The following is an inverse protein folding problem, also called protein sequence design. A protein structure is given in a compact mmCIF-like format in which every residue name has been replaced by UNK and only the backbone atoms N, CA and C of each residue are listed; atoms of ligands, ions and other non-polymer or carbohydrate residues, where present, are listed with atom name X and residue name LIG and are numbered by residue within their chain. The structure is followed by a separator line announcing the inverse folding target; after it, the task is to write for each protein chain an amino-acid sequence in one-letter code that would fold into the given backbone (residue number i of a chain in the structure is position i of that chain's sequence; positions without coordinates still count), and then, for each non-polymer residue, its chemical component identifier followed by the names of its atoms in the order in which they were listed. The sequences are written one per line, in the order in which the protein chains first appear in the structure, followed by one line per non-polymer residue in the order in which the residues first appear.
data_IF_213550937551
#
_entry.id   IF_213550937551
#
_cell.length_a   1.000
_cell.length_b   1.000
_cell.length_c   1.000
_cell.angle_alpha   90.00
_cell.angle_beta   90.00
_cell.angle_gamma   90.00
#
_symmetry.space_group_name_H-M   'P 1'
#
loop_
_entity.id
_entity.type
_entity.pdbx_description
1 polymer ?
#
# COMPACT_ATOMS: atom_id res chain seq x y z
N UNK A 1 -33.10 12.12 52.00
CA UNK A 1 -33.41 13.11 50.75
C UNK A 1 -31.70 13.56 51.13
N UNK A 2 -30.67 13.46 50.20
CA UNK A 2 -28.78 13.88 50.12
C UNK A 2 -28.36 12.99 49.00
N UNK A 3 -28.28 13.44 48.15
CA UNK A 3 -26.98 13.99 46.72
C UNK A 3 -26.17 12.18 46.59
N UNK A 4 -26.42 12.38 45.66
CA UNK A 4 -24.38 12.35 44.41
C UNK A 4 -25.24 11.53 43.01
N UNK A 5 -25.13 12.69 42.11
CA UNK A 5 -25.01 12.68 41.03
C UNK A 5 -23.75 12.00 40.11
N UNK A 6 -23.54 10.39 39.85
CA UNK A 6 -22.55 10.04 38.84
C UNK A 6 -23.01 9.73 37.61
N UNK A 7 -22.09 11.02 37.02
CA UNK A 7 -21.78 11.04 35.41
C UNK A 7 -21.46 9.49 35.18
N UNK A 8 -21.82 8.79 34.07
CA UNK A 8 -20.96 7.15 33.57
C UNK A 8 -20.78 7.81 32.41
N UNK A 9 -19.54 8.27 32.05
CA UNK A 9 -18.83 8.70 30.99
C UNK A 9 -18.84 7.18 29.79
N UNK A 10 -19.85 7.43 28.92
CA UNK A 10 -19.84 6.76 27.44
C UNK A 10 -18.26 6.80 26.73
N UNK A 11 -17.03 5.40 27.36
CA UNK A 11 -15.75 5.79 26.72
C UNK A 11 -16.50 5.15 24.93
N UNK A 12 -16.70 6.15 24.59
CA UNK A 12 -15.89 5.81 23.01
C UNK A 12 -15.32 5.09 22.88
N UNK A 13 -15.05 3.92 22.29
CA UNK A 13 -14.32 2.83 21.95
C UNK A 13 -14.44 3.79 20.51
N UNK A 14 -12.67 4.25 20.63
CA UNK A 14 -12.39 4.45 18.98
C UNK A 14 -12.60 3.23 17.78
N UNK A 15 -13.65 3.46 17.32
CA UNK A 15 -13.82 2.57 15.77
C UNK A 15 -13.00 2.95 15.12
N UNK A 16 -11.57 1.68 15.07
CA UNK A 16 -10.81 1.46 14.29
C UNK A 16 -11.21 1.24 12.77
N UNK A 17 -11.78 2.19 12.25
CA UNK A 17 -12.00 2.43 10.42
C UNK A 17 -10.79 1.50 10.02
N UNK A 18 -11.34 0.39 9.71
CA UNK A 18 -10.54 -0.27 8.53
C UNK A 18 -9.73 0.20 7.81
N UNK A 19 -8.16 0.92 7.57
CA UNK A 19 -7.67 1.53 6.87
C UNK A 19 -7.22 0.61 5.39
N UNK A 20 -7.68 -0.51 5.49
CA UNK A 20 -7.63 -1.60 4.13
C UNK A 20 -8.50 -1.10 3.37
N UNK A 21 -7.92 -0.35 2.57
CA UNK A 21 -9.03 -0.22 1.06
C UNK A 21 -8.53 -1.30 0.20
N UNK A 22 -9.42 -2.08 0.11
CA UNK A 22 -9.48 -3.31 -0.67
C UNK A 22 -9.31 -2.59 -2.51
N UNK A 23 -9.26 -1.24 -2.90
CA UNK A 23 -9.05 -0.62 -4.15
C UNK A 23 -7.57 -0.64 -4.60
N UNK A 24 -7.10 -1.39 -5.07
CA UNK A 24 -6.01 -1.46 -5.94
C UNK A 24 -5.84 -0.38 -6.60
N UNK A 25 -5.27 0.47 -7.09
CA UNK A 25 -5.11 1.97 -7.31
C UNK A 25 -4.56 1.41 -8.70
N UNK A 26 -4.67 2.47 -9.66
CA UNK A 26 -4.84 2.18 -10.79
C UNK A 26 -3.43 1.83 -11.40
N UNK A 27 -2.35 2.61 -10.80
CA UNK A 27 -0.99 2.49 -10.71
C UNK A 27 -0.56 0.70 -10.70
N UNK A 28 -1.20 0.34 -9.60
CA UNK A 28 -0.84 -1.13 -8.43
C UNK A 28 -1.70 -2.04 -10.10
N UNK A 29 -2.47 -1.71 -10.77
CA UNK A 29 -3.23 -2.52 -11.45
C UNK A 29 -2.36 -3.27 -13.12
N UNK A 30 -1.72 -1.69 -13.18
CA UNK A 30 -0.92 -1.39 -14.39
C UNK A 30 0.32 -2.30 -13.89
N UNK A 31 1.28 -2.46 -13.34
CA UNK A 31 2.38 -2.64 -12.38
C UNK A 31 1.64 -4.34 -12.15
N UNK A 32 0.74 -4.90 -11.90
CA UNK A 32 0.37 -6.26 -12.21
C UNK A 32 0.74 -6.86 -13.34
N UNK A 33 -0.48 -6.25 -14.27
CA UNK A 33 -0.37 -6.45 -15.41
C UNK A 33 1.10 -6.87 -16.16
N UNK A 34 2.16 -5.73 -16.22
CA UNK A 34 3.31 -5.44 -16.56
C UNK A 34 4.01 -6.69 -16.06
N UNK A 35 3.63 -6.86 -14.62
CA UNK A 35 4.66 -8.29 -13.70
C UNK A 35 4.15 -9.86 -14.64
N UNK A 36 2.54 -10.12 -14.80
CA UNK A 36 2.16 -11.15 -15.44
C UNK A 36 2.85 -11.02 -17.37
N UNK A 37 2.90 -9.94 -17.68
CA UNK A 37 3.27 -10.03 -19.16
C UNK A 37 4.60 -10.44 -19.25
N UNK A 38 5.70 -10.14 -18.11
CA UNK A 38 6.91 -10.41 -18.06
C UNK A 38 6.84 -11.75 -18.18
N UNK A 39 6.57 -12.22 -16.96
CA UNK A 39 6.33 -13.60 -16.57
C UNK A 39 5.76 -14.81 -17.92
N UNK A 40 4.68 -14.24 -18.72
CA UNK A 40 4.46 -15.05 -19.54
C UNK A 40 5.40 -14.54 -21.17
N UNK A 41 6.15 -14.05 -21.45
CA UNK A 41 7.30 -13.28 -21.69
C UNK A 41 8.06 -14.31 -21.96
N UNK A 42 8.89 -14.68 -20.81
CA UNK A 42 9.82 -15.24 -20.35
C UNK A 42 10.23 -16.43 -20.07
N UNK A 43 9.00 -17.19 -19.79
CA UNK A 43 8.35 -18.62 -18.85
C UNK A 43 8.79 -18.60 -17.35
N UNK A 44 9.13 -17.55 -16.63
CA UNK A 44 9.96 -17.10 -15.66
C UNK A 44 8.81 -16.98 -14.68
N UNK A 45 8.24 -18.09 -13.87
CA UNK A 45 7.31 -17.35 -13.21
C UNK A 45 7.82 -16.46 -11.63
N UNK A 46 8.94 -16.08 -11.26
CA UNK A 46 9.31 -15.69 -9.91
C UNK A 46 10.40 -14.80 -10.99
N UNK A 47 10.32 -13.18 -11.40
CA UNK A 47 11.20 -12.54 -11.63
C UNK A 47 12.04 -12.28 -10.33
N UNK A 48 13.39 -11.89 -10.40
CA UNK A 48 14.26 -11.37 -9.81
C UNK A 48 13.87 -9.76 -9.22
N UNK A 49 14.31 -9.16 -8.25
CA UNK A 49 14.06 -8.16 -7.92
C UNK A 49 14.66 -7.13 -8.80
N UNK A 50 15.79 -7.46 -9.93
CA UNK A 50 16.62 -6.75 -10.83
C UNK A 50 15.73 -6.68 -11.66
N UNK A 51 15.02 -8.04 -12.28
CA UNK A 51 14.19 -7.67 -13.46
C UNK A 51 13.04 -7.24 -13.15
N UNK A 52 12.17 -7.05 -11.99
CA UNK A 52 11.33 -6.26 -11.43
C UNK A 52 11.78 -4.83 -11.37
N UNK A 53 12.79 -4.41 -10.92
CA UNK A 53 13.26 -2.60 -11.70
C UNK A 53 13.23 -2.84 -12.60
N UNK A 54 13.93 -3.74 -13.83
CA UNK A 54 13.41 -3.36 -15.21
C UNK A 54 11.98 -3.05 -15.64
N UNK A 55 11.60 -4.07 -15.35
CA UNK A 55 9.86 -3.79 -15.45
C UNK A 55 9.24 -2.12 -15.35
N UNK A 56 9.19 -1.70 -14.21
CA UNK A 56 8.92 -0.60 -13.30
C UNK A 56 9.72 0.01 -14.34
N UNK A 57 10.63 0.52 -14.59
CA UNK A 57 11.08 1.50 -16.19
C UNK A 57 10.92 1.23 -17.06
N UNK A 58 10.36 -0.29 -17.47
CA UNK A 58 9.58 -0.47 -19.05
C UNK A 58 8.58 -0.01 -19.25
N UNK A 59 7.46 0.30 -17.81
CA UNK A 59 6.38 0.90 -17.68
C UNK A 59 6.18 2.36 -17.09
N UNK A 60 7.27 3.00 -17.50
CA UNK A 60 7.55 4.33 -17.73
C UNK A 60 7.91 5.03 -16.33
N UNK A 61 8.21 4.63 -15.37
CA UNK A 61 8.59 5.09 -14.31
C UNK A 61 10.14 5.29 -14.13
N UNK A 62 10.90 6.67 -13.63
CA UNK A 62 11.82 6.99 -13.70
C UNK A 62 12.25 7.47 -12.07
N UNK A 63 13.37 7.48 -11.96
CA UNK A 63 13.55 8.12 -10.96
C UNK A 63 14.25 9.87 -11.08
N UNK A 64 13.27 10.98 -10.29
CA UNK A 64 13.24 12.14 -10.69
C UNK A 64 13.22 13.18 -9.41
N UNK A 65 14.04 12.47 -8.46
CA UNK A 65 14.61 12.74 -6.98
C UNK A 65 15.15 12.09 -6.62
N UNK A 66 16.05 12.51 -5.36
CA UNK A 66 16.88 11.50 -4.34
C UNK A 66 15.36 10.46 -3.73
N UNK A 67 15.73 9.79 -3.21
CA UNK A 67 14.78 8.55 -2.50
C UNK A 67 14.97 9.09 -0.91
N UNK A 68 13.72 8.87 -0.33
CA UNK A 68 13.68 9.03 0.95
C UNK A 68 14.20 7.75 1.62
N UNK A 69 14.59 7.31 2.75
CA UNK A 69 14.57 6.38 3.45
C UNK A 69 13.68 5.45 3.51
N UNK A 70 13.82 4.02 3.46
CA UNK A 70 12.43 3.31 3.62
C UNK A 70 11.60 2.99 4.44
N UNK A 71 12.05 3.54 5.40
CA UNK A 71 11.94 3.77 7.18
C UNK A 71 10.66 4.63 7.19
N UNK A 72 10.61 5.72 6.40
CA UNK A 72 9.82 6.32 6.38
C UNK A 72 8.54 6.55 5.78
N UNK A 73 8.14 5.54 4.39
CA UNK A 73 6.85 4.88 3.77
C UNK A 73 5.70 4.38 4.68
N UNK A 74 5.26 5.48 4.93
CA UNK A 74 4.19 5.31 5.91
C UNK A 74 2.75 4.66 5.15
N UNK A 75 1.80 4.35 5.91
CA UNK A 75 0.14 3.59 4.77
C UNK A 75 -0.05 4.91 4.36
N UNK A 76 -0.66 5.63 3.32
CA UNK A 76 -1.63 5.95 2.32
C UNK A 76 -3.03 5.80 3.02
#
# INVERSE_FOLDING_TARGET
MGTKTASKSGTRKPERKSKFSTAVGEEALDFIKAIEDYKAAKERPFPSWTEVLQIVKAIGYRKVAEGKPVTEIGPE
#
